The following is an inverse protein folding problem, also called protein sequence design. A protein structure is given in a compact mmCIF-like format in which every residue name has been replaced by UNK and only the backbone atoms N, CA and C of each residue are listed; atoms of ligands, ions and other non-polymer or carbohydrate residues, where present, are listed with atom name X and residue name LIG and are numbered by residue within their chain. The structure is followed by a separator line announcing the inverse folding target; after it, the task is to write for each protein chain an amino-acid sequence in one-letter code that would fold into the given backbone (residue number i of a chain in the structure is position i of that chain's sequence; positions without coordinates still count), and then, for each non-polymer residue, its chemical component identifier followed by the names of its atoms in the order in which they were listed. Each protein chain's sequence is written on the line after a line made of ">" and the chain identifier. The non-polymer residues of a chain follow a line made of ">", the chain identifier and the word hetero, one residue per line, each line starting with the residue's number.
data_IF_670659249950
#
_entry.id   IF_670659249950
#
_cell.length_a   1.000
_cell.length_b   1.000
_cell.length_c   1.000
_cell.angle_alpha   90.00
_cell.angle_beta   90.00
_cell.angle_gamma   90.00
#
_symmetry.space_group_name_H-M   'P 1'
#
loop_
_entity.id
_entity.type
_entity.pdbx_description
1 polymer ?
#
# COMPACT_ATOMS: atom_id res chain seq x y z
N UNK A 1 -6.16 19.19 -0.86
CA UNK A 1 -6.22 18.14 0.36
C UNK A 1 -4.91 17.22 0.18
N UNK A 2 -3.89 17.81 0.74
CA UNK A 2 -2.27 17.13 0.40
C UNK A 2 -2.29 16.00 1.70
N UNK A 3 -1.71 14.66 1.42
CA UNK A 3 -0.95 13.99 2.51
C UNK A 3 0.02 13.39 1.72
N UNK A 4 1.06 13.49 2.54
CA UNK A 4 2.32 12.74 2.38
C UNK A 4 1.92 11.58 1.87
N UNK A 5 3.14 10.71 0.23
CA UNK A 5 3.05 9.52 -0.02
C UNK A 5 3.37 8.46 0.96
N UNK A 6 3.99 8.77 1.86
CA UNK A 6 3.82 7.34 2.92
C UNK A 6 2.40 7.12 3.96
N UNK A 7 2.45 8.54 4.13
CA UNK A 7 0.43 8.48 4.79
C UNK A 7 -0.37 7.94 4.09
N UNK A 8 -0.31 7.93 2.82
CA UNK A 8 -1.46 7.78 1.33
C UNK A 8 -0.91 6.40 1.73
N UNK A 9 -0.01 5.70 1.40
CA UNK A 9 0.68 4.10 1.58
C UNK A 9 0.24 3.55 2.66
N UNK A 10 0.73 4.16 3.84
CA UNK A 10 -0.12 3.46 4.81
C UNK A 10 -1.58 3.66 5.38
N UNK A 11 -2.42 4.17 4.70
CA UNK A 11 -3.49 4.52 4.58
C UNK A 11 -4.28 3.20 3.78
N UNK A 12 -5.39 2.91 5.11
CA UNK A 12 -6.37 1.84 4.79
C UNK A 12 -7.52 1.72 5.57
N UNK A 13 -8.59 1.09 5.04
CA UNK A 13 -10.00 1.42 5.85
C UNK A 13 -9.93 1.13 7.60
N UNK A 14 -8.93 0.41 7.95
CA UNK A 14 -8.94 0.58 9.41
C UNK A 14 -7.50 1.35 10.15
N UNK A 15 -6.95 1.63 9.31
CA UNK A 15 -6.28 3.17 9.81
C UNK A 15 -6.25 3.81 8.64
N UNK A 16 -7.48 4.55 8.89
CA UNK A 16 -7.76 5.95 7.83
C UNK A 16 -6.75 7.22 8.10
N UNK A 17 -6.13 7.35 7.21
CA UNK A 17 -5.65 8.87 7.06
C UNK A 17 -6.55 10.39 7.26
N UNK A 18 -5.95 10.96 8.77
CA UNK A 18 -6.72 12.13 9.23
C UNK A 18 -6.19 13.58 8.23
N UNK A 19 -7.02 14.09 7.65
CA UNK A 19 -7.43 15.68 6.81
C UNK A 19 -6.91 16.84 8.15
N UNK A 20 -5.65 17.12 8.25
CA UNK A 20 -5.77 18.41 8.98
C UNK A 20 -6.62 20.15 8.35
N UNK A 21 -6.49 19.96 7.54
CA UNK A 21 -7.56 20.97 7.14
C UNK A 21 -8.74 20.86 6.98
N UNK A 22 -9.53 19.77 6.91
CA UNK A 22 -11.10 19.25 7.14
C UNK A 22 -11.48 18.78 8.03
N UNK A 23 -10.30 18.16 9.38
CA UNK A 23 -10.70 16.99 10.07
C UNK A 23 -11.44 15.72 9.78
N UNK A 24 -11.65 15.70 8.14
CA UNK A 24 -12.17 14.59 7.46
C UNK A 24 -11.17 13.21 7.34
N UNK A 25 -11.42 11.83 7.65
CA UNK A 25 -10.40 10.55 7.65
C UNK A 25 -10.71 10.36 5.85
N UNK A 26 -9.91 10.08 5.23
CA UNK A 26 -9.59 9.12 4.13
C UNK A 26 -8.32 8.11 3.78
N UNK A 27 -9.02 7.46 3.09
CA UNK A 27 -7.92 5.88 2.91
C UNK A 27 -7.88 5.73 1.19
N UNK A 28 -6.72 5.52 1.04
CA UNK A 28 -6.21 4.90 -0.30
C UNK A 28 -6.69 3.35 -0.52
N UNK A 29 -8.22 3.02 -0.96
CA UNK A 29 -8.96 2.07 -1.08
C UNK A 29 -7.81 1.24 -1.67
N UNK A 30 -7.02 0.01 -1.48
CA UNK A 30 -6.03 -1.31 -1.68
C UNK A 30 -6.96 -1.48 -3.09
N UNK A 31 -6.86 -0.87 -4.25
CA UNK A 31 -7.17 -1.14 -5.34
C UNK A 31 -5.89 -1.53 -6.11
N UNK A 32 -5.12 -2.61 -5.55
CA UNK A 32 -4.38 -3.49 -6.16
C UNK A 32 -5.47 -4.58 -6.34
N UNK A 33 -6.12 -4.44 -7.09
CA UNK A 33 -7.51 -5.45 -7.88
C UNK A 33 -6.24 -6.65 -8.13
N UNK A 34 -6.66 -7.59 -8.03
CA UNK A 34 -6.05 -8.70 -8.37
C UNK A 34 -5.05 -8.99 -9.78
N UNK A 35 -5.78 -8.52 -10.63
CA UNK A 35 -4.98 -8.27 -11.64
C UNK A 35 -3.59 -6.89 -12.23
N UNK A 36 -3.38 -6.42 -11.28
CA UNK A 36 -2.00 -5.69 -11.18
C UNK A 36 -1.17 -6.61 -10.66
N UNK A 37 -1.15 -7.45 -9.84
CA UNK A 37 -0.46 -8.44 -9.08
C UNK A 37 -0.29 -9.21 -9.93
N UNK A 38 -1.30 -9.81 -10.80
CA UNK A 38 -1.01 -11.02 -11.54
C UNK A 38 -0.29 -10.34 -12.48
N UNK A 39 -0.51 -9.32 -13.45
CA UNK A 39 0.68 -8.55 -14.30
C UNK A 39 1.85 -8.62 -13.83
N UNK A 40 2.04 -8.13 -12.50
CA UNK A 40 3.10 -7.65 -12.12
C UNK A 40 4.39 -9.37 -11.91
N UNK A 41 3.43 -10.48 -11.70
CA UNK A 41 4.01 -11.67 -11.13
C UNK A 41 4.42 -12.37 -12.58
N UNK A 42 3.34 -12.06 -13.89
CA UNK A 42 3.51 -12.82 -15.50
C UNK A 42 5.23 -11.76 -15.78
N UNK A 43 4.85 -10.54 -15.59
CA UNK A 43 6.00 -10.06 -15.86
C UNK A 43 7.54 -10.15 -15.54
N UNK A 44 7.39 -10.54 -14.06
CA UNK A 44 8.63 -10.93 -13.16
C UNK A 44 8.72 -12.62 -13.74
N UNK A 45 8.09 -13.90 -14.28
CA UNK A 45 7.92 -14.68 -14.59
C UNK A 45 8.41 -15.01 -15.46
N UNK A 46 7.74 -14.15 -16.76
CA UNK A 46 8.65 -13.91 -18.20
C UNK A 46 10.39 -13.26 -18.18
N UNK A 47 10.51 -12.49 -17.34
CA UNK A 47 11.66 -12.02 -17.52
C UNK A 47 12.73 -13.13 -16.62
N UNK A 48 11.98 -13.73 -15.28
CA UNK A 48 12.90 -15.05 -15.01
C UNK A 48 13.13 -15.95 -16.16
N UNK A 49 12.28 -16.56 -16.87
CA UNK A 49 12.72 -17.06 -18.23
C UNK A 49 13.63 -16.69 -18.93
N UNK A 50 13.60 -15.36 -19.39
CA UNK A 50 14.45 -14.50 -20.17
C UNK A 50 15.90 -14.38 -20.01
N UNK A 51 16.22 -14.52 -18.09
CA UNK A 51 17.36 -14.50 -17.29
C UNK A 51 18.17 -15.58 -17.66
N UNK A 52 17.23 -16.56 -17.55
CA UNK A 52 17.74 -18.28 -17.51
C UNK A 52 18.28 -18.15 -18.91
N UNK A 53 17.44 -17.98 -20.00
CA UNK A 53 17.43 -18.61 -21.51
C UNK A 53 19.11 -17.50 -22.11
N UNK A 54 19.06 -16.70 -21.64
CA UNK A 54 20.17 -15.70 -21.96
C UNK A 54 21.49 -15.82 -20.98
N UNK A 55 21.30 -16.13 -19.87
CA UNK A 55 22.28 -16.68 -18.84
C UNK A 55 22.91 -15.64 -18.57
N UNK A 56 21.69 -14.14 -17.90
CA UNK A 56 22.32 -12.71 -18.08
C UNK A 56 21.16 -12.35 -16.72
N UNK A 57 21.77 -12.16 -15.85
CA UNK A 57 20.74 -11.42 -14.43
C UNK A 57 20.00 -9.95 -14.97
N UNK A 58 20.28 -9.42 -15.86
CA UNK A 58 20.04 -8.35 -16.44
C UNK A 58 18.48 -8.15 -16.74
N UNK A 59 17.78 -8.82 -16.95
CA UNK A 59 16.39 -9.03 -17.64
C UNK A 59 15.54 -9.54 -16.43
N UNK A 60 15.92 -10.05 -15.61
CA UNK A 60 14.97 -10.49 -14.47
C UNK A 60 15.29 -8.92 -13.53
N UNK A 61 16.41 -8.11 -13.39
CA UNK A 61 16.47 -7.11 -12.76
C UNK A 61 15.23 -5.62 -13.05
N UNK A 62 15.29 -6.00 -14.74
CA UNK A 62 14.73 -5.17 -15.86
C UNK A 62 12.66 -5.18 -15.47
N UNK A 63 12.49 -6.43 -14.77
CA UNK A 63 11.25 -6.99 -14.87
C UNK A 63 11.06 -6.32 -13.21
N UNK A 64 11.91 -6.79 -12.59
CA UNK A 64 11.62 -6.32 -11.08
C UNK A 64 11.29 -4.77 -10.63
N UNK A 65 12.14 -3.89 -11.73
CA UNK A 65 12.15 -2.49 -11.53
C UNK A 65 10.81 -2.37 -12.37
N UNK A 66 10.33 -3.01 -13.15
CA UNK A 66 9.50 -2.75 -14.28
C UNK A 66 7.98 -2.24 -13.07
N UNK A 67 8.08 -3.72 -12.40
CA UNK A 67 6.71 -4.39 -11.02
C UNK A 67 6.87 -2.72 -10.47
N UNK A 68 7.85 -2.89 -9.84
CA UNK A 68 8.19 -1.62 -8.90
C UNK A 68 7.84 -0.11 -9.29
N UNK A 69 8.20 0.01 -10.35
CA UNK A 69 7.52 0.98 -10.79
C UNK A 69 6.02 1.36 -11.34
N UNK A 70 5.73 0.50 -11.89
CA UNK A 70 4.62 0.07 -12.02
C UNK A 70 3.84 0.58 -10.45
N UNK A 71 4.10 -0.38 -9.59
CA UNK A 71 3.27 -0.49 -8.44
C UNK A 71 3.29 0.84 -7.66
N UNK A 72 4.32 1.59 -7.69
CA UNK A 72 4.41 3.38 -7.32
C UNK A 72 3.38 4.08 -7.84
N UNK A 73 3.79 3.83 -9.16
CA UNK A 73 3.14 4.53 -10.30
C UNK A 73 1.28 4.74 -10.05
N UNK A 74 0.74 3.33 -9.73
CA UNK A 74 -0.60 3.24 -9.57
C UNK A 74 -1.18 3.29 -8.36
N UNK A 75 -0.45 3.65 -7.27
CA UNK A 75 -0.56 4.41 -6.09
C UNK A 75 -0.53 5.44 -5.82
N UNK A 76 0.47 5.91 -6.54
CA UNK A 76 0.29 7.81 -6.52
C UNK A 76 -0.96 8.32 -7.17
N UNK A 77 -1.81 6.94 -8.79
CA UNK A 77 -2.82 7.81 -8.91
C UNK A 77 -4.20 7.22 -8.58
N UNK A 78 -4.13 6.36 -7.24
CA UNK A 78 -5.19 5.81 -6.39
C UNK A 78 -5.48 7.53 -5.65
N UNK A 79 -6.99 6.97 -6.30
CA UNK A 79 -8.05 8.13 -5.35
C UNK A 79 -8.14 8.04 -3.85
N UNK A 80 -8.35 8.86 -3.00
CA UNK A 80 -8.29 8.80 -2.05
C UNK A 80 -9.95 9.01 -1.49
N UNK A 81 -10.41 7.82 -1.01
CA UNK A 81 -11.90 7.89 -0.60
C UNK A 81 -11.83 8.60 0.88
N UNK A 82 -13.35 8.83 0.80
CA UNK A 82 -13.42 9.93 1.98
C UNK A 82 -14.20 8.48 3.01
N UNK A 83 -14.16 8.49 4.05
CA UNK A 83 -14.70 7.18 4.90
C UNK A 83 -16.09 7.74 5.75
N UNK A 84 -16.78 6.84 5.52
CA UNK A 84 -18.48 7.45 6.29
C UNK A 84 -18.24 7.42 7.93
N UNK A 85 -18.74 8.20 8.83
CA UNK A 85 -18.45 8.45 9.80
C UNK A 85 -18.88 7.64 11.19
N UNK A 86 -19.77 6.60 10.44
CA UNK A 86 -20.26 4.92 10.69
C UNK A 86 -18.68 4.28 11.47
N UNK A 87 -18.17 4.73 10.22
CA UNK A 87 -17.00 2.96 9.76
C UNK A 87 -15.96 3.89 10.85
N UNK A 88 -15.44 4.84 10.70
CA UNK A 88 -14.60 6.19 11.89
C UNK A 88 -14.35 5.19 12.88
N UNK A 89 -15.58 5.36 13.59
CA UNK A 89 -15.62 4.71 15.05
C UNK A 89 -15.01 3.29 15.36
N UNK A 90 -15.06 2.28 13.85
CA UNK A 90 -14.50 1.29 14.09
C UNK A 90 -13.21 1.54 14.20
N UNK A 91 -12.69 2.09 12.96
CA UNK A 91 -11.09 2.62 12.53
C UNK A 91 -10.66 2.83 13.74
N UNK A 92 -11.61 3.58 14.63
CA UNK A 92 -10.66 4.46 16.01
C UNK A 92 -10.39 3.40 16.86
N UNK A 93 -11.45 2.25 17.14
CA UNK A 93 -10.77 1.11 17.80
C UNK A 93 -9.67 0.25 17.89
N UNK A 94 -9.66 -0.25 16.39
CA UNK A 94 -8.60 -0.22 15.39
C UNK A 94 -7.03 0.05 16.10
N UNK A 95 -7.04 1.80 15.65
CA UNK A 95 -6.09 2.59 16.20
C UNK A 95 -5.56 2.57 17.80
N UNK A 96 -6.68 2.31 18.41
CA UNK A 96 -6.61 2.32 19.55
C UNK A 96 -5.51 0.99 20.46
N UNK A 97 -5.93 -0.57 19.76
CA UNK A 97 -5.88 -1.35 19.93
C UNK A 97 -4.22 -1.39 19.37
N UNK A 98 -4.04 -0.63 18.30
CA UNK A 98 -2.69 -1.01 18.03
C UNK A 98 -1.58 -0.22 19.04
N UNK A 99 -2.31 0.86 19.29
CA UNK A 99 -1.63 1.42 20.19
C UNK A 99 -1.09 0.70 21.52
N UNK A 100 -2.04 0.36 22.20
CA UNK A 100 -2.21 -0.68 23.26
C UNK A 100 -1.18 -1.62 22.88
N UNK A 101 -1.11 -2.31 21.68
CA UNK A 101 -0.02 -3.47 21.55
C UNK A 101 1.13 -3.30 21.55
N UNK A 102 1.46 -1.63 21.19
CA UNK A 102 2.68 -1.24 20.99
C UNK A 102 3.29 -1.01 22.31
N UNK A 103 1.85 -0.31 23.30
CA UNK A 103 2.47 -0.11 24.95
C UNK A 103 3.05 -1.82 25.42
N UNK A 104 2.34 -2.74 25.56
CA UNK A 104 2.27 -3.98 25.78
C UNK A 104 3.84 -4.63 25.43
N UNK A 105 4.33 -4.90 24.14
CA UNK A 105 5.36 -4.79 23.55
C UNK A 105 6.22 -3.96 24.48
N UNK A 106 6.68 -2.73 24.54
CA UNK A 106 7.50 -1.65 24.86
C UNK A 106 7.60 -2.33 26.80
N UNK A 107 6.56 -2.62 27.69
CA UNK A 107 7.05 -3.20 28.71
C UNK A 107 7.09 -4.49 29.34
N UNK A 108 6.90 -5.27 28.01
CA UNK A 108 7.17 -6.64 28.28
C UNK A 108 9.31 -6.68 27.72
N UNK A 109 9.90 -5.63 26.97
CA UNK A 109 10.95 -5.54 26.68
C UNK A 109 11.77 -4.55 27.92
#
# INVERSE_FOLDING_TARGET
>A
MSISFFRKWLSSPVLPASCSACGRYSYAHRSSGGVGVVVAAFGITASGFAASALQAFWPLLCGVVAAMVFYVWHWHRTRLETLAPELVSRARKTEAMGALAVLIAFFLN
#
